data_IF_462688077583
#
_entry.id   IF_462688077583
#
_cell.length_a   1.000
_cell.length_b   1.000
_cell.length_c   1.000
_cell.angle_alpha   90.00
_cell.angle_beta   90.00
_cell.angle_gamma   90.00
#
_symmetry.space_group_name_H-M   'P 1'
#
loop_
_entity.id
_entity.type
_entity.pdbx_description
1 polymer ?
#
# COMPACT_ATOMS: atom_id res chain seq x y z
N UNK A 1 -3.03 17.26 5.30
CA UNK A 1 -2.06 17.00 6.17
C UNK A 1 -1.66 17.07 8.02
N UNK A 2 -2.55 18.28 8.27
CA UNK A 2 -2.77 17.99 9.88
C UNK A 2 -3.41 17.00 10.31
N UNK A 3 -4.73 16.17 9.68
CA UNK A 3 -5.60 15.52 9.97
C UNK A 3 -5.24 14.12 9.72
N UNK A 4 -4.41 14.13 8.86
CA UNK A 4 -3.68 12.35 8.04
C UNK A 4 -2.80 12.48 8.84
N UNK A 5 -1.68 13.03 9.70
CA UNK A 5 -1.09 13.63 10.74
C UNK A 5 -1.71 12.55 12.15
N UNK A 6 -2.43 13.63 12.56
CA UNK A 6 -3.61 13.15 13.79
C UNK A 6 -4.02 12.05 13.80
N UNK A 7 -4.78 10.97 12.75
CA UNK A 7 -5.23 9.83 12.00
C UNK A 7 -3.83 8.65 12.48
N UNK A 8 -2.76 9.08 11.95
CA UNK A 8 -1.60 7.88 12.33
C UNK A 8 -1.49 8.51 13.81
N UNK A 9 -1.35 8.86 14.45
CA UNK A 9 -1.02 9.01 15.46
C UNK A 9 -1.92 8.51 16.68
N UNK A 10 -3.26 8.95 16.32
CA UNK A 10 -4.58 7.89 16.85
C UNK A 10 -4.30 6.18 16.86
N UNK A 11 -4.10 6.06 15.20
CA UNK A 11 -3.81 4.56 14.87
C UNK A 11 -2.35 3.92 16.07
N UNK A 12 -1.27 4.48 15.64
CA UNK A 12 -0.10 4.14 16.52
C UNK A 12 -0.42 4.12 17.62
N UNK A 13 -1.04 5.34 18.64
CA UNK A 13 -2.28 5.13 20.43
C UNK A 13 -2.70 3.87 20.58
N UNK A 14 -3.42 3.76 19.47
CA UNK A 14 -4.60 3.08 19.92
C UNK A 14 -4.16 1.21 19.70
N UNK A 15 -2.80 1.07 18.90
CA UNK A 15 -2.22 -0.06 18.96
C UNK A 15 -1.25 -0.20 20.35
N UNK A 16 -0.64 0.77 20.38
CA UNK A 16 0.13 0.79 22.16
C UNK A 16 -0.90 0.34 23.27
N UNK A 17 -2.12 0.94 22.77
CA UNK A 17 -2.84 0.56 24.07
C UNK A 17 -3.45 -0.83 24.37
N UNK A 18 -3.97 -1.45 23.56
CA UNK A 18 -3.78 -3.03 23.63
C UNK A 18 -2.93 -3.54 23.78
N UNK A 19 -1.59 -3.39 23.32
CA UNK A 19 -0.21 -3.88 24.03
C UNK A 19 -0.20 -3.81 25.58
N UNK A 20 -0.30 -2.08 26.31
CA UNK A 20 -0.38 -1.86 27.50
C UNK A 20 -1.36 -2.86 28.32
N UNK A 21 -2.84 -2.80 27.85
CA UNK A 21 -3.26 -3.37 28.38
C UNK A 21 -3.31 -4.66 28.76
N UNK A 22 -2.99 -5.16 27.46
CA UNK A 22 -2.31 -7.36 27.59
C UNK A 22 -1.72 -7.39 28.74
N UNK A 23 -0.36 -6.89 28.66
CA UNK A 23 0.75 -6.54 30.08
C UNK A 23 0.26 -5.96 31.59
N UNK A 24 -0.53 -5.29 31.18
CA UNK A 24 -1.39 -4.95 32.94
C UNK A 24 -2.49 -6.56 33.03
N UNK A 25 -3.23 -6.66 32.25
CA UNK A 25 -4.51 -7.89 32.28
C UNK A 25 -3.51 -9.04 32.69
N UNK A 26 -2.64 -9.38 32.21
CA UNK A 26 -1.91 -10.57 32.79
C UNK A 26 -1.42 -10.74 34.14
N UNK A 27 -2.30 -12.43 34.52
CA UNK A 27 -1.86 -12.27 36.28
C UNK A 27 -0.70 -12.73 36.26
N UNK A 28 -0.03 -12.54 37.48
CA UNK A 28 1.44 -12.61 37.85
C UNK A 28 1.64 -14.21 38.68
N UNK A 29 1.73 -15.14 37.59
CA UNK A 29 1.56 -16.52 37.99
C UNK A 29 3.02 -16.97 38.09
N UNK A 30 3.31 -17.21 39.01
CA UNK A 30 4.77 -18.03 39.46
C UNK A 30 5.92 -18.42 39.02
N UNK A 31 6.31 -17.49 39.30
CA UNK A 31 7.75 -17.59 38.62
C UNK A 31 8.82 -18.94 38.36
N UNK A 32 7.88 -19.90 38.80
CA UNK A 32 8.93 -21.36 38.63
C UNK A 32 7.66 -22.58 37.46
N UNK A 33 6.74 -21.50 36.83
CA UNK A 33 6.21 -21.95 35.54
C UNK A 33 6.50 -21.60 33.99
N UNK A 34 7.88 -20.82 34.21
CA UNK A 34 8.59 -19.85 32.92
C UNK A 34 9.33 -21.08 32.23
N UNK A 35 8.61 -21.00 30.86
CA UNK A 35 9.31 -21.46 29.85
C UNK A 35 7.80 -22.83 28.97
N UNK A 36 6.79 -22.93 29.32
CA UNK A 36 5.53 -22.80 28.21
C UNK A 36 5.10 -21.73 27.82
N UNK A 37 5.55 -22.00 26.48
CA UNK A 37 4.74 -20.62 25.50
C UNK A 37 3.08 -20.95 25.50
N UNK A 38 2.25 -20.55 26.63
CA UNK A 38 1.30 -20.11 27.11
C UNK A 38 0.65 -19.68 27.46
N UNK A 39 -0.06 -18.55 26.56
CA UNK A 39 -0.34 -17.36 27.34
C UNK A 39 0.97 -16.19 27.21
N UNK A 40 0.70 -15.73 25.29
CA UNK A 40 1.45 -14.12 25.13
C UNK A 40 0.34 -13.36 25.23
N UNK A 41 -1.05 -13.64 25.18
CA UNK A 41 -1.90 -12.56 25.38
C UNK A 41 -2.99 -13.59 26.55
N UNK A 42 -4.22 -12.58 27.40
CA UNK A 42 -5.45 -13.26 28.06
C UNK A 42 -6.18 -13.47 26.90
N UNK A 43 -7.24 -14.45 27.61
CA UNK A 43 -8.07 -14.99 26.28
C UNK A 43 -9.27 -13.66 25.82
N UNK A 44 -9.49 -12.91 27.06
CA UNK A 44 -10.68 -11.65 26.64
C UNK A 44 -10.19 -10.63 26.03
N UNK A 45 -8.38 -10.10 25.95
CA UNK A 45 -7.71 -9.45 24.88
C UNK A 45 -7.74 -10.20 23.66
N UNK A 46 -7.32 -11.43 23.75
CA UNK A 46 -7.10 -12.49 22.41
C UNK A 46 -8.35 -11.72 21.72
N UNK A 47 -10.02 -12.37 22.26
CA UNK A 47 -11.00 -12.20 21.63
C UNK A 47 -11.60 -10.92 21.21
N UNK A 48 -10.84 -9.95 21.75
CA UNK A 48 -11.16 -8.37 21.84
C UNK A 48 -10.84 -8.15 20.22
N UNK A 49 -9.09 -8.18 20.36
CA UNK A 49 -8.60 -7.98 19.02
C UNK A 49 -8.85 -8.79 17.85
N UNK A 50 -9.18 -10.39 17.80
CA UNK A 50 -10.19 -10.83 16.95
C UNK A 50 -10.96 -10.04 16.30
N UNK A 51 -12.19 -9.19 17.37
CA UNK A 51 -13.09 -8.56 16.70
C UNK A 51 -12.77 -7.51 15.89
N UNK A 52 -11.92 -6.51 16.81
CA UNK A 52 -11.23 -5.36 16.08
C UNK A 52 -10.77 -6.04 14.56
N UNK A 53 -10.31 -6.79 14.28
CA UNK A 53 -9.15 -7.10 12.94
C UNK A 53 -10.59 -7.67 12.23
N UNK A 54 -11.55 -8.48 12.67
CA UNK A 54 -12.17 -8.82 12.07
C UNK A 54 -12.85 -7.44 11.68
N UNK A 55 -13.49 -6.64 12.33
CA UNK A 55 -14.20 -5.27 11.92
C UNK A 55 -13.54 -4.73 11.12
N UNK A 56 -12.18 -4.16 11.14
CA UNK A 56 -11.31 -3.65 9.91
C UNK A 56 -11.46 -4.12 9.34
N UNK A 57 -10.89 -5.72 8.68
CA UNK A 57 -10.81 -6.08 7.32
C UNK A 57 -12.20 -6.13 6.62
N UNK A 58 -13.54 -6.44 7.21
CA UNK A 58 -14.80 -6.13 6.56
C UNK A 58 -15.24 -4.47 6.09
N UNK A 59 -14.78 -3.54 7.07
CA UNK A 59 -14.88 -2.12 6.45
C UNK A 59 -13.66 -1.73 5.64
N UNK A 60 -12.83 -2.61 5.62
CA UNK A 60 -11.87 -2.59 4.60
C UNK A 60 -12.20 -2.99 3.51
N UNK A 61 -12.82 -4.13 2.82
CA UNK A 61 -13.59 -4.58 1.73
C UNK A 61 -14.66 -3.89 1.57
N UNK A 62 -15.47 -3.67 2.48
CA UNK A 62 -16.59 -3.46 2.10
C UNK A 62 -15.97 -1.88 1.11
N UNK A 63 -15.50 -0.91 1.89
CA UNK A 63 -15.12 0.25 0.97
C UNK A 63 -14.70 0.42 -0.45
N UNK A 64 -13.56 -0.77 -0.43
CA UNK A 64 -13.22 -1.04 -1.55
C UNK A 64 -14.05 -1.71 -2.70
N UNK A 65 -15.19 -2.31 -1.79
CA UNK A 65 -15.94 -2.67 -3.18
C UNK A 65 -16.68 -1.65 -3.69
N UNK A 66 -17.13 -0.15 -2.73
CA UNK A 66 -18.00 0.29 -2.88
C UNK A 66 -17.53 1.62 -3.83
N UNK A 67 -16.39 1.42 -3.70
CA UNK A 67 -15.34 2.37 -4.80
C UNK A 67 -15.31 1.44 -5.65
N UNK A 68 -14.82 0.42 -5.82
CA UNK A 68 -15.04 -0.58 -7.16
C UNK A 68 -15.91 0.15 -8.39
N UNK A 69 -17.42 0.13 -7.28
CA UNK A 69 -18.96 -0.08 -8.03
C UNK A 69 -18.93 1.32 -8.32
N UNK A 70 -18.44 2.09 -7.65
CA UNK A 70 -18.60 3.76 -7.75
C UNK A 70 -18.02 4.22 -9.35
N UNK A 71 -16.64 3.90 -9.04
CA UNK A 71 -15.85 3.57 -10.25
C UNK A 71 -15.93 3.30 -11.50
N UNK A 72 -16.64 1.91 -11.67
CA UNK A 72 -17.45 1.19 -12.76
C UNK A 72 -18.43 2.08 -13.36
N UNK A 73 -19.61 2.30 -11.84
CA UNK A 73 -20.68 3.03 -12.64
C UNK A 73 -20.13 4.74 -13.20
N UNK A 74 -19.44 5.51 -12.51
CA UNK A 74 -18.70 6.54 -13.04
C UNK A 74 -18.34 6.16 -14.38
N UNK A 75 -17.28 4.95 -14.96
CA UNK A 75 -16.63 4.95 -16.10
C UNK A 75 -18.21 4.47 -17.43
N UNK A 76 -19.15 3.95 -16.96
CA UNK A 76 -20.03 3.40 -17.66
C UNK A 76 -20.88 4.68 -18.33
N UNK A 77 -21.23 5.82 -17.55
CA UNK A 77 -21.79 6.86 -17.31
C UNK A 77 -21.33 7.65 -18.47
N UNK A 78 -19.52 7.93 -18.41
CA UNK A 78 -18.93 8.54 -19.02
C UNK A 78 -19.26 8.62 -20.12
N UNK A 79 -18.87 6.94 -20.76
CA UNK A 79 -18.66 6.43 -21.72
C UNK A 79 -20.07 6.56 -22.46
N UNK A 80 -21.25 6.78 -22.17
CA UNK A 80 -22.51 6.73 -22.81
C UNK A 80 -22.55 8.49 -23.23
N UNK A 81 -22.21 9.16 -22.55
CA UNK A 81 -22.73 10.59 -22.16
C UNK A 81 -20.92 11.33 -22.77
N UNK A 82 -20.28 11.28 -23.97
CA UNK A 82 -18.75 11.41 -24.65
C UNK A 82 -19.03 13.36 -24.93
N UNK A 83 -20.32 13.77 -25.04
CA UNK A 83 -20.21 15.03 -25.22
C UNK A 83 -20.48 16.12 -24.10
N UNK A 84 -20.64 15.38 -23.22
CA UNK A 84 -21.06 16.33 -21.57
C UNK A 84 -19.86 16.61 -20.75
N UNK A 85 -18.51 15.51 -20.69
CA UNK A 85 -17.54 15.52 -19.60
C UNK A 85 -16.81 16.26 -19.80
N UNK A 86 -16.12 17.41 -19.30
CA UNK A 86 -14.75 17.90 -19.17
C UNK A 86 -13.84 17.35 -19.00
N UNK A 87 -12.61 17.68 -19.61
CA UNK A 87 -11.52 16.79 -19.54
C UNK A 87 -10.93 16.66 -18.41
N UNK A 88 -10.92 17.39 -17.45
CA UNK A 88 -10.44 17.45 -16.08
C UNK A 88 -10.92 16.13 -15.84
N UNK A 89 -12.16 15.39 -15.54
CA UNK A 89 -13.51 14.43 -14.94
C UNK A 89 -12.78 13.60 -16.07
N UNK A 90 -12.53 12.97 -16.77
CA UNK A 90 -11.97 12.25 -17.69
C UNK A 90 -10.75 11.28 -17.12
N UNK A 91 -10.10 12.57 -16.99
CA UNK A 91 -8.52 12.37 -16.11
C UNK A 91 -8.45 11.80 -14.67
N UNK A 92 -9.43 12.36 -14.22
CA UNK A 92 -9.38 12.07 -12.49
C UNK A 92 -10.40 10.50 -12.54
N UNK A 93 -10.86 10.02 -13.66
CA UNK A 93 -11.55 8.98 -13.97
C UNK A 93 -10.86 8.20 -14.01
N UNK A 94 -9.79 8.13 -15.20
CA UNK A 94 -8.59 7.24 -15.46
C UNK A 94 -7.59 6.97 -14.23
N UNK A 95 -7.07 8.24 -13.65
CA UNK A 95 -6.55 8.09 -12.58
C UNK A 95 -6.86 7.11 -11.55
N UNK A 96 -8.10 7.63 -11.59
CA UNK A 96 -9.06 6.58 -10.13
C UNK A 96 -8.85 5.10 -10.55
N UNK A 97 -9.11 4.52 -11.66
CA UNK A 97 -9.24 3.21 -12.05
C UNK A 97 -8.12 2.59 -12.22
N UNK A 98 -7.11 3.89 -12.44
CA UNK A 98 -5.35 2.99 -12.32
C UNK A 98 -5.34 3.01 -11.10
N UNK A 99 -5.87 3.64 -9.93
CA UNK A 99 -5.51 3.36 -8.92
C UNK A 99 -6.45 2.32 -8.06
N UNK A 100 -7.51 2.11 -8.85
CA UNK A 100 -7.99 0.62 -8.24
C UNK A 100 -7.69 -0.30 -8.61
N UNK A 101 -7.22 -0.48 -10.25
CA UNK A 101 -5.89 -1.54 -10.74
C UNK A 101 -4.83 -1.84 -9.65
N UNK A 102 -4.12 -0.95 -8.93
CA UNK A 102 -3.31 -0.96 -8.02
C UNK A 102 -3.44 -1.44 -6.88
N UNK A 103 -4.80 -1.27 -6.59
CA UNK A 103 -5.46 -1.52 -4.78
C UNK A 103 -6.28 -2.73 -4.85
N UNK A 104 -6.11 -2.93 -6.14
CA UNK A 104 -7.09 -4.56 -6.10
C UNK A 104 -6.37 -6.09 -5.32
N UNK A 105 -5.24 -5.90 -5.52
CA UNK A 105 -4.23 -6.93 -5.44
C UNK A 105 -3.74 -7.24 -4.23
N UNK A 106 -3.15 -5.83 -3.51
CA UNK A 106 -3.25 -5.37 -2.08
C UNK A 106 -4.10 -5.76 -0.91
N UNK A 107 -5.74 -5.42 -1.50
CA UNK A 107 -6.77 -5.71 -0.60
C UNK A 107 -6.86 -7.10 -0.74
N UNK A 108 -7.10 -7.58 -1.77
CA UNK A 108 -7.65 -8.80 -2.53
C UNK A 108 -6.37 -10.09 -1.24
N UNK A 109 -5.22 -9.99 -1.48
CA UNK A 109 -4.33 -10.19 -0.44
C UNK A 109 -4.26 -9.98 1.17
N UNK A 110 -4.49 -8.78 1.03
CA UNK A 110 -4.37 -8.52 2.85
C UNK A 110 -6.32 -9.31 3.08
N UNK A 111 -7.18 -9.14 2.51
CA UNK A 111 -8.30 -9.91 3.03
C UNK A 111 -8.04 -11.52 3.11
N UNK A 112 -7.54 -12.18 2.24
CA UNK A 112 -7.22 -13.37 2.15
C UNK A 112 -6.59 -14.26 3.46
N UNK A 113 -5.56 -13.14 3.60
CA UNK A 113 -4.65 -13.57 4.47
C UNK A 113 -5.33 -13.39 6.03
N UNK A 114 -6.33 -12.09 6.39
CA UNK A 114 -6.55 -11.74 7.14
C UNK A 114 -7.50 -12.77 7.72
N UNK A 115 -8.37 -13.27 6.60
CA UNK A 115 -9.25 -14.22 6.99
C UNK A 115 -9.06 -16.00 7.18
N UNK A 116 -8.08 -16.17 6.73
CA UNK A 116 -7.32 -17.33 7.07
C UNK A 116 -6.79 -17.11 8.78
N UNK A 117 -6.14 -16.27 8.89
CA UNK A 117 -5.15 -15.51 9.83
C UNK A 117 -6.50 -15.86 11.21
N UNK A 118 -7.92 -15.12 11.08
CA UNK A 118 -8.98 -15.04 11.66
C UNK A 118 -9.07 -17.00 11.99
N UNK A 119 -9.77 -17.43 10.97
CA UNK A 119 -10.01 -19.00 11.04
C UNK A 119 -8.99 -19.96 11.76
N UNK A 120 -7.46 -19.44 11.68
CA UNK A 120 -6.74 -20.64 12.70
C UNK A 120 -6.53 -20.13 13.75
N UNK A 121 -6.84 -18.97 13.93
CA UNK A 121 -6.87 -18.26 15.51
C UNK A 121 -7.83 -18.82 16.07
N UNK A 122 -9.11 -18.86 15.53
CA UNK A 122 -10.22 -19.47 16.23
C UNK A 122 -10.34 -21.18 15.98
N UNK A 123 -9.50 -22.07 14.96
CA UNK A 123 -9.42 -23.28 15.67
C UNK A 123 -8.38 -23.37 16.52
N UNK A 124 -7.53 -22.51 16.58
CA UNK A 124 -6.55 -22.68 17.67
C UNK A 124 -7.28 -22.69 19.32
N UNK A 125 -8.03 -21.82 19.19
CA UNK A 125 -8.80 -21.29 20.27
C UNK A 125 -9.64 -22.18 20.81
N UNK A 126 -10.74 -22.93 19.90
CA UNK A 126 -11.52 -23.68 20.11
C UNK A 126 -11.12 -24.85 19.97
N UNK A 127 -10.01 -25.45 19.37
CA UNK A 127 -9.48 -26.53 19.56
C UNK A 127 -9.18 -26.86 21.04
N UNK A 128 -10.07 -27.83 21.87
CA UNK A 128 -10.13 -28.61 23.03
C UNK A 128 -9.09 -29.82 22.66
N UNK A 129 -7.71 -29.42 23.67
CA UNK A 129 -6.57 -30.33 23.04
C UNK A 129 -6.49 -31.24 24.30
N UNK A 130 -7.63 -32.46 24.41
CA UNK A 130 -7.95 -33.03 25.13
C UNK A 130 -7.11 -34.45 25.22
N UNK A 131 -6.37 -34.68 23.85
CA UNK A 131 -5.65 -35.80 23.94
C UNK A 131 -4.14 -35.07 23.25
N UNK A 132 -3.05 -35.45 23.71
CA UNK A 132 -1.67 -35.30 23.14
C UNK A 132 -1.54 -35.39 21.63
N UNK A 133 -2.18 -35.84 20.47
CA UNK A 133 -2.30 -35.66 19.50
C UNK A 133 -2.57 -34.64 19.04
N UNK A 134 -3.97 -34.08 19.89
CA UNK A 134 -4.25 -32.58 19.54
C UNK A 134 -4.19 -31.54 20.01
N UNK A 135 -2.70 -32.03 21.27
CA UNK A 135 -2.00 -30.27 21.57
C UNK A 135 -0.72 -30.43 20.88
N UNK A 136 -0.55 -31.64 20.53
CA UNK A 136 0.88 -31.23 19.11
C UNK A 136 0.26 -30.73 17.88
N UNK A 137 -0.98 -31.07 17.42
CA UNK A 137 -1.41 -29.87 16.40
C UNK A 137 -1.75 -28.68 16.57
N UNK A 138 -2.17 -28.54 17.88
CA UNK A 138 -2.54 -26.66 18.28
C UNK A 138 -0.82 -26.54 18.16
N UNK A 139 -0.02 -26.91 19.13
CA UNK A 139 1.23 -26.52 18.78
C UNK A 139 1.72 -26.14 17.78
N UNK A 140 2.07 -27.17 17.00
CA UNK A 140 2.34 -27.13 14.91
C UNK A 140 1.70 -25.48 14.40
N UNK A 141 0.38 -25.69 14.63
CA UNK A 141 -0.93 -24.70 13.78
C UNK A 141 -0.50 -23.45 14.71
N UNK A 142 -0.20 -23.26 15.58
CA UNK A 142 0.17 -22.11 16.18
C UNK A 142 2.14 -21.57 15.73
N UNK A 143 2.84 -22.67 15.25
CA UNK A 143 4.41 -21.98 14.87
C UNK A 143 3.90 -21.59 13.55
N UNK A 144 2.91 -22.60 12.88
CA UNK A 144 2.67 -22.30 11.45
C UNK A 144 2.27 -20.79 11.21
N UNK A 145 1.48 -20.37 12.07
CA UNK A 145 0.76 -18.96 12.45
C UNK A 145 1.60 -18.23 11.98
N UNK A 146 2.22 -17.93 12.96
CA UNK A 146 3.92 -17.31 13.60
C UNK A 146 4.23 -16.80 12.16
N UNK A 147 4.62 -18.03 11.94
CA UNK A 147 5.66 -18.01 10.67
C UNK A 147 4.94 -17.31 9.31
N UNK A 148 3.56 -17.64 9.25
CA UNK A 148 3.06 -17.15 7.95
C UNK A 148 2.66 -15.47 8.21
N UNK A 149 2.11 -15.13 9.35
CA UNK A 149 2.19 -13.96 9.96
C UNK A 149 4.05 -12.99 9.41
N UNK A 150 4.68 -13.64 9.78
CA UNK A 150 5.88 -13.02 9.65
C UNK A 150 6.09 -12.60 8.20
N UNK A 151 6.01 -13.54 7.26
CA UNK A 151 6.30 -13.56 5.64
C UNK A 151 5.35 -12.87 5.11
N UNK A 152 4.38 -12.48 6.05
CA UNK A 152 3.33 -11.55 5.48
C UNK A 152 3.48 -10.09 5.47
N UNK A 153 4.50 -9.96 6.63
CA UNK A 153 4.49 -8.76 7.36
C UNK A 153 6.23 -8.28 6.65
N UNK A 154 6.62 -9.62 6.14
CA UNK A 154 7.70 -9.35 5.31
C UNK A 154 7.68 -8.49 3.73
N UNK A 155 6.09 -9.52 2.92
CA UNK A 155 5.98 -9.32 2.00
C UNK A 155 4.87 -8.12 1.48
N UNK A 156 4.10 -7.80 2.44
CA UNK A 156 3.13 -6.95 2.08
C UNK A 156 3.82 -5.32 1.77
N UNK A 157 4.75 -4.66 2.22
CA UNK A 157 5.46 -3.51 1.79
C UNK A 157 5.93 -3.67 0.51
N UNK A 158 6.47 -4.64 0.45
CA UNK A 158 6.71 -5.04 -1.34
C UNK A 158 5.74 -4.80 -2.73
N UNK A 159 4.33 -5.59 -2.18
CA UNK A 159 3.36 -5.31 -2.91
C UNK A 159 3.06 -3.94 -2.72
N UNK A 160 2.81 -3.48 -2.13
CA UNK A 160 2.59 -1.87 -2.06
C UNK A 160 3.72 -0.99 -2.79
N UNK A 161 4.99 -1.69 -2.96
CA UNK A 161 6.06 -0.99 -3.63
C UNK A 161 6.02 -1.04 -5.23
N UNK A 162 5.93 -2.69 -5.37
CA UNK A 162 6.12 -2.85 -6.86
C UNK A 162 4.26 -2.81 -7.20
N UNK A 163 3.51 -2.07 -6.47
CA UNK A 163 2.17 -1.57 -7.15
C UNK A 163 2.90 -0.62 -7.87
N UNK A 164 3.07 0.47 -6.99
CA UNK A 164 3.40 1.79 -7.60
C UNK A 164 4.08 2.37 -8.73
N UNK A 165 4.05 2.42 -10.01
CA UNK A 165 4.63 3.34 -11.13
C UNK A 165 5.56 3.70 -11.00
N UNK A 166 5.10 5.00 -10.13
CA UNK A 166 6.11 6.34 -9.80
C UNK A 166 6.94 6.14 -8.49
N UNK A 167 6.95 4.73 -7.63
CA UNK A 167 7.68 4.86 -6.51
C UNK A 167 8.63 3.69 -6.94
N UNK A 168 8.28 2.53 -7.81
CA UNK A 168 9.18 1.83 -8.84
C UNK A 168 10.42 2.68 -9.46
N UNK A 169 9.66 3.87 -10.25
CA UNK A 169 10.77 4.91 -10.87
C UNK A 169 11.70 5.74 -10.03
N UNK A 170 10.88 6.03 -9.17
CA UNK A 170 11.89 6.80 -7.75
C UNK A 170 12.72 5.96 -7.42
N UNK A 171 12.50 4.27 -6.84
CA UNK A 171 13.32 3.41 -6.16
C UNK A 171 14.67 2.89 -7.40
N UNK A 172 13.90 3.09 -8.91
CA UNK A 172 15.32 3.06 -10.35
C UNK A 172 16.17 4.04 -10.04
N UNK A 173 15.33 5.55 -9.68
CA UNK A 173 16.31 6.70 -9.65
C UNK A 173 17.32 6.57 -8.74
N UNK A 174 17.05 6.52 -7.18
CA UNK A 174 17.72 6.53 -6.28
C UNK A 174 18.71 5.15 -6.60
N UNK A 175 18.53 4.05 -6.99
CA UNK A 175 19.57 3.19 -7.38
C UNK A 175 20.40 3.38 -8.68
N UNK A 176 20.18 4.20 -9.54
CA UNK A 176 20.67 4.48 -10.78
C UNK A 176 21.42 6.00 -10.50
N UNK A 177 21.49 6.27 -9.59
CA UNK A 177 21.53 7.78 -9.12
C UNK A 177 23.35 7.42 -8.32
N UNK A 178 23.19 6.05 -7.83
CA UNK A 178 24.32 5.86 -7.56
C UNK A 178 25.53 5.43 -8.70
N UNK A 179 25.00 5.24 -10.16
CA UNK A 179 25.54 5.19 -11.07
C UNK A 179 25.40 6.06 -12.12
N UNK A 180 24.93 7.18 -11.45
CA UNK A 180 25.11 8.59 -12.79
C UNK A 180 26.11 8.94 -12.74
N UNK A 181 27.45 8.28 -13.04
CA UNK A 181 28.66 9.43 -13.75
C UNK A 181 28.26 10.77 -14.23
N UNK A 182 28.34 11.73 -13.83
CA UNK A 182 28.56 13.24 -13.92
C UNK A 182 28.11 13.35 -15.51
N UNK A 183 26.83 13.11 -16.17
CA UNK A 183 26.44 13.07 -17.70
C UNK A 183 26.94 14.76 -17.61
N UNK A 184 28.15 14.82 -18.53
CA UNK A 184 28.67 16.19 -18.98
C UNK A 184 27.78 16.97 -19.73
N UNK A 185 27.01 17.78 -19.23
CA UNK A 185 25.78 18.73 -19.96
C UNK A 185 26.32 19.11 -21.43
N UNK A 186 25.65 17.60 -22.22
CA UNK A 186 25.78 18.08 -23.43
C UNK A 186 24.85 18.68 -23.75
N UNK A 187 25.16 20.13 -24.82
CA UNK A 187 23.47 21.05 -24.90
C UNK A 187 22.55 19.98 -25.86
N UNK A 188 21.45 20.14 -25.41
CA UNK A 188 20.34 19.43 -25.93
C UNK A 188 20.43 19.85 -27.65
N UNK A 189 20.32 18.41 -29.08
CA UNK A 189 20.54 18.83 -29.72
C UNK A 189 19.62 18.26 -30.68
N UNK A 190 18.53 19.05 -31.85
CA UNK A 190 17.51 18.59 -32.49
C UNK A 190 17.97 17.25 -33.66
N UNK A 191 16.95 16.44 -34.04
CA UNK A 191 17.42 15.01 -34.35
C UNK A 191 18.15 15.33 -35.98
N UNK A 192 17.93 16.89 -36.22
CA UNK A 192 19.49 17.22 -37.25
C UNK A 192 20.72 17.69 -36.78
N UNK A 193 20.78 17.60 -35.31
CA UNK A 193 22.34 17.58 -34.66
C UNK A 193 22.42 19.22 -34.40
N UNK A 194 21.83 19.62 -34.46
CA UNK A 194 21.80 21.09 -33.87
C UNK A 194 20.84 21.80 -32.94
N UNK A 195 22.02 22.39 -32.22
CA UNK A 195 21.80 23.01 -30.47
C UNK A 195 20.38 23.55 -30.36
N UNK A 196 19.68 23.18 -29.61
CA UNK A 196 18.34 23.65 -28.97
C UNK A 196 18.49 24.58 -28.71
N UNK A 197 19.58 24.85 -27.43
CA UNK A 197 19.66 26.02 -26.62
C UNK A 197 20.40 26.91 -27.60
N UNK A 198 19.94 27.68 -28.08
CA UNK A 198 20.55 29.24 -28.74
C UNK A 198 21.27 29.90 -27.33
N UNK A 199 22.50 30.76 -27.80
CA UNK A 199 22.82 32.16 -27.22
C UNK A 199 22.01 32.76 -27.35
N UNK A 200 21.71 33.70 -26.78
CA UNK A 200 20.47 34.74 -26.79
C UNK A 200 20.75 35.56 -28.13
N UNK A 201 22.39 35.87 -28.54
CA UNK A 201 22.18 36.59 -30.07
C UNK A 201 21.79 35.68 -30.90
N UNK A 202 22.18 34.46 -31.14
CA UNK A 202 21.72 33.38 -31.67
C UNK A 202 20.35 33.34 -32.16
N UNK A 203 19.64 33.39 -31.15
CA UNK A 203 17.90 33.22 -31.14
C UNK A 203 17.52 34.72 -31.81
N UNK A 204 18.19 36.02 -31.20
CA UNK A 204 17.64 37.26 -31.84
C UNK A 204 18.08 37.00 -33.36
N UNK A 205 19.21 36.73 -33.70
CA UNK A 205 19.21 36.73 -35.34
C UNK A 205 18.73 35.60 -36.00
N UNK A 206 18.16 34.65 -35.53
CA UNK A 206 17.20 33.63 -36.22
C UNK A 206 15.70 34.31 -36.45
N UNK A 207 15.61 34.81 -35.09
CA UNK A 207 14.06 35.63 -35.30
C UNK A 207 13.86 36.57 -36.41
N UNK A 208 15.22 37.35 -36.19
CA UNK A 208 15.02 38.47 -37.21
C UNK A 208 15.62 38.14 -38.68
N UNK A 209 15.72 36.70 -38.87
CA UNK A 209 16.18 36.46 -40.47
C UNK A 209 14.71 35.50 -41.12
N UNK A 210 13.38 35.00 -39.71
CA UNK A 210 12.64 34.71 -39.93
C UNK A 210 11.69 35.48 -40.47
N UNK A 211 11.66 36.53 -39.61
CA UNK A 211 10.50 38.00 -39.67
C UNK A 211 10.89 38.81 -41.30
N UNK A 212 12.59 38.74 -41.57
CA UNK A 212 12.80 39.36 -43.17
C UNK A 212 12.13 38.69 -44.19
N UNK A 213 12.37 37.11 -43.86
CA UNK A 213 11.78 36.39 -45.05
C UNK A 213 10.44 36.21 -45.11
N UNK A 214 9.86 36.66 -43.62
CA UNK A 214 8.13 36.58 -44.09
C UNK A 214 8.02 38.22 -44.33
N UNK A 215 8.94 39.34 -44.51
CA UNK A 215 8.74 40.42 -45.07
C UNK A 215 8.85 40.74 -46.57
N UNK A 216 9.62 39.78 -46.71
CA UNK A 216 10.12 39.71 -48.37
C UNK A 216 9.29 38.54 -49.11
N UNK A 217 8.54 38.04 -48.69
CA UNK A 217 7.42 36.92 -49.11
C UNK A 217 6.12 38.09 -49.42
#
# INVERSE_FOLDING_TARGET
MKLEIGLVAFQWLSAWSVVFVNQISKPKGDANATCRTQGYMSDTVLLFSLYIVLLASLTAVTTFIVLLYLNKRQYIATFLNRSLHTLSERYQLSENIKTTRLLYPVVTANAVCSFLSIGLMIFITVSDAKSEIAKMAVKISNNCFSLFLAVYAAIFPWLGAFGHPELQRAMKKMLLCCKRGKVSAEQPRNANGVELIMNQSGERSAHFAALQSAWNS
#
